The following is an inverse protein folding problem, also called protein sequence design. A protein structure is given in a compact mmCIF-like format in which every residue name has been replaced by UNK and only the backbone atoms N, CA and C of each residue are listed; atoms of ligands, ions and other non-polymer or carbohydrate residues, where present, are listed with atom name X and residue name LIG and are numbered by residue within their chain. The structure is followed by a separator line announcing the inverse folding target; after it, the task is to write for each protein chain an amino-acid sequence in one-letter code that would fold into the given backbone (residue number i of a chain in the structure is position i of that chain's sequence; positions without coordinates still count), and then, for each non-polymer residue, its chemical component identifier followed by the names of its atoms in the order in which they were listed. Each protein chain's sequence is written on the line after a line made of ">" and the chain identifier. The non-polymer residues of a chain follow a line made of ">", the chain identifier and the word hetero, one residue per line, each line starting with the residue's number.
data_IF_094151717541
#
_entry.id   IF_094151717541
#
_cell.length_a   1.000
_cell.length_b   1.000
_cell.length_c   1.000
_cell.angle_alpha   90.00
_cell.angle_beta   90.00
_cell.angle_gamma   90.00
#
_symmetry.space_group_name_H-M   'P 1'
#
loop_
_entity.id
_entity.type
_entity.pdbx_description
1 polymer ?
#
# COMPACT_ATOMS: atom_id res chain seq x y z
N UNK A 1 12.23 -17.74 -10.97
CA UNK A 1 13.46 -17.54 -9.53
C UNK A 1 12.32 -17.19 -8.67
N UNK A 2 12.07 -18.07 -7.24
CA UNK A 2 11.44 -17.22 -6.33
C UNK A 2 12.19 -16.34 -5.55
N UNK A 3 11.36 -15.28 -5.74
CA UNK A 3 12.02 -13.90 -5.39
C UNK A 3 11.42 -13.77 -3.93
N UNK A 4 11.38 -14.95 -2.52
CA UNK A 4 10.89 -14.57 -1.88
C UNK A 4 10.06 -13.36 -1.63
N UNK A 5 8.68 -13.04 -1.38
CA UNK A 5 8.17 -11.86 -0.91
C UNK A 5 8.99 -11.22 0.45
N UNK A 6 9.54 -10.26 0.61
CA UNK A 6 10.12 -9.42 1.35
C UNK A 6 8.51 -8.85 1.97
N UNK A 7 9.33 -9.01 3.68
CA UNK A 7 7.96 -8.81 4.61
C UNK A 7 8.18 -7.23 5.08
N UNK A 8 7.42 -6.55 5.48
CA UNK A 8 7.63 -5.25 6.67
C UNK A 8 8.98 -5.14 7.22
N UNK A 9 9.07 -6.54 8.30
CA UNK A 9 10.32 -6.68 9.00
C UNK A 9 11.71 -6.92 8.41
N UNK A 10 11.49 -7.43 7.06
CA UNK A 10 12.80 -7.57 6.14
C UNK A 10 13.10 -5.90 5.73
N UNK A 11 12.70 -5.08 5.72
CA UNK A 11 13.45 -3.11 5.53
C UNK A 11 12.68 -2.95 6.85
N UNK A 12 12.81 -3.50 7.98
CA UNK A 12 13.37 -3.24 9.33
C UNK A 12 11.96 -2.21 9.68
N UNK A 13 10.44 -2.42 9.10
CA UNK A 13 9.78 -1.43 9.92
C UNK A 13 8.67 -2.45 9.94
N UNK A 14 7.69 -1.94 11.39
CA UNK A 14 6.58 -2.45 11.68
C UNK A 14 5.01 -1.27 11.40
N UNK A 15 4.31 -1.70 11.34
CA UNK A 15 2.88 -0.78 11.95
C UNK A 15 2.95 -1.16 13.10
N UNK A 16 2.11 0.57 14.01
CA UNK A 16 2.24 -0.16 15.64
C UNK A 16 0.28 -0.25 15.76
N UNK A 17 0.48 -0.29 17.17
CA UNK A 17 -1.02 0.08 17.36
C UNK A 17 -1.75 1.36 16.94
N UNK A 18 -1.20 2.33 16.82
CA UNK A 18 -1.81 3.48 16.38
C UNK A 18 -1.84 3.49 14.64
N UNK A 19 -1.66 2.32 13.80
CA UNK A 19 -1.06 2.35 12.09
C UNK A 19 -0.06 3.65 12.22
N UNK A 20 0.98 3.19 12.11
CA UNK A 20 1.78 4.14 11.80
C UNK A 20 3.13 3.51 12.30
N UNK A 21 3.66 3.49 10.69
CA UNK A 21 5.18 2.93 10.08
C UNK A 21 5.96 3.06 10.92
N UNK A 22 6.51 2.55 11.71
CA UNK A 22 8.02 2.77 12.23
C UNK A 22 9.07 1.91 12.32
N UNK A 23 10.36 2.35 12.33
CA UNK A 23 11.45 1.28 12.23
C UNK A 23 11.28 0.31 14.07
N UNK A 24 11.83 -1.32 13.64
CA UNK A 24 11.66 -1.99 14.71
C UNK A 24 12.16 -2.03 15.48
N UNK A 25 13.86 -1.02 15.08
CA UNK A 25 14.75 -1.16 16.20
C UNK A 25 14.80 0.29 17.19
N UNK A 26 14.78 1.15 16.17
CA UNK A 26 15.07 2.86 16.46
C UNK A 26 13.49 3.39 17.34
N UNK A 27 12.47 2.67 16.38
CA UNK A 27 11.30 3.61 17.05
C UNK A 27 10.79 5.10 16.08
N UNK A 28 11.63 5.16 15.10
CA UNK A 28 11.39 6.20 14.68
C UNK A 28 10.77 6.12 13.55
N UNK A 29 9.95 7.37 12.68
CA UNK A 29 9.01 7.29 11.49
C UNK A 29 9.88 6.73 10.64
N UNK A 30 9.50 6.07 9.46
CA UNK A 30 10.04 6.31 7.74
C UNK A 30 10.92 7.04 7.61
N UNK A 31 12.23 6.77 7.23
CA UNK A 31 13.10 7.64 6.45
C UNK A 31 13.49 7.15 5.14
N UNK A 32 13.59 7.89 4.50
CA UNK A 32 13.70 8.06 2.66
C UNK A 32 15.20 7.30 2.72
N UNK A 33 16.37 8.28 3.00
CA UNK A 33 17.99 7.99 2.90
C UNK A 33 18.27 7.49 3.70
N UNK A 34 18.13 5.70 3.76
CA UNK A 34 18.97 4.64 4.38
C UNK A 34 20.13 4.55 3.89
N UNK A 35 20.72 4.87 2.61
CA UNK A 35 21.83 4.39 2.05
C UNK A 35 22.89 5.58 1.83
N UNK A 36 22.55 6.54 2.72
CA UNK A 36 23.78 8.02 3.10
C UNK A 36 23.87 8.60 1.69
N UNK A 37 22.92 8.85 0.77
CA UNK A 37 22.52 9.82 -0.67
C UNK A 37 22.49 8.93 -1.68
N UNK A 38 22.88 7.27 -1.53
CA UNK A 38 23.03 6.93 -2.54
C UNK A 38 21.14 6.70 -2.65
N UNK A 39 21.00 7.86 -4.27
CA UNK A 39 19.19 7.96 -4.88
C UNK A 39 18.88 6.80 -5.17
N UNK A 40 19.60 5.88 -6.03
CA UNK A 40 19.48 4.93 -6.91
C UNK A 40 18.92 3.28 -5.61
N UNK A 41 19.82 3.41 -4.96
CA UNK A 41 19.24 2.04 -3.82
C UNK A 41 18.27 2.85 -3.09
N UNK A 42 18.05 4.06 -2.71
CA UNK A 42 16.85 4.37 -1.92
C UNK A 42 15.66 4.52 -2.62
N UNK A 43 15.36 4.90 -3.77
CA UNK A 43 14.40 4.71 -4.43
C UNK A 43 14.12 3.05 -5.04
N UNK A 44 14.93 2.20 -5.02
CA UNK A 44 14.85 0.74 -5.34
C UNK A 44 14.21 0.41 -3.67
N UNK A 45 14.90 0.98 -2.73
CA UNK A 45 14.35 0.33 -1.52
C UNK A 45 12.61 0.73 -1.17
N UNK A 46 12.16 2.57 -1.69
CA UNK A 46 10.97 3.21 -1.09
C UNK A 46 10.16 2.53 -1.97
N UNK A 47 10.40 2.00 -3.43
CA UNK A 47 9.10 1.09 -4.15
C UNK A 47 9.13 -0.12 -3.72
N UNK A 48 10.14 -0.98 -3.32
CA UNK A 48 9.63 -2.72 -2.84
C UNK A 48 9.19 -2.42 -1.45
N UNK A 49 9.40 -1.42 -1.03
CA UNK A 49 8.34 -0.80 0.75
C UNK A 49 7.00 -0.74 0.51
N UNK A 50 7.06 0.59 -1.02
CA UNK A 50 5.83 0.40 -1.45
C UNK A 50 4.87 -0.41 -1.56
N UNK A 51 5.50 -1.49 -2.28
CA UNK A 51 4.56 -2.72 -2.83
C UNK A 51 4.00 -3.28 -1.73
N UNK A 52 4.72 -3.31 -0.20
CA UNK A 52 4.76 -4.31 0.71
C UNK A 52 3.34 -3.56 1.38
N UNK A 53 3.64 -2.32 1.65
CA UNK A 53 2.35 -1.22 2.33
C UNK A 53 1.50 -1.54 1.45
N UNK A 54 1.16 -1.39 -0.04
CA UNK A 54 -0.16 -1.63 -0.52
C UNK A 54 -0.98 -2.90 -0.03
N UNK A 55 0.32 -4.59 -0.34
CA UNK A 55 -0.38 -5.65 0.36
C UNK A 55 -0.99 -5.51 2.02
N UNK A 56 -0.26 -4.88 2.50
CA UNK A 56 -0.81 -4.47 4.09
C UNK A 56 -1.74 -4.13 4.06
N UNK A 57 -2.72 -2.84 3.24
CA UNK A 57 -3.43 -2.10 3.35
C UNK A 57 -4.78 -3.02 2.41
N UNK A 58 -4.33 -3.74 1.69
CA UNK A 58 -5.03 -4.62 1.24
C UNK A 58 -6.19 -5.69 1.93
N UNK A 59 -5.13 -6.12 2.80
CA UNK A 59 -5.29 -7.13 4.23
C UNK A 59 -5.82 -6.48 5.44
N UNK A 60 -5.92 -5.08 5.37
CA UNK A 60 -6.61 -4.30 6.14
C UNK A 60 -8.12 -4.23 6.21
N UNK A 61 -8.20 -3.70 4.49
CA UNK A 61 -9.44 -3.55 3.82
C UNK A 61 -10.29 -4.79 4.17
N UNK A 62 -9.72 -6.33 3.63
CA UNK A 62 -10.77 -7.05 4.14
C UNK A 62 -10.58 -7.55 5.59
N UNK A 63 -9.34 -7.83 6.24
CA UNK A 63 -10.03 -8.33 7.38
C UNK A 63 -10.70 -7.39 8.42
N UNK A 64 -9.97 -6.52 8.54
CA UNK A 64 -10.41 -5.12 9.30
C UNK A 64 -11.73 -4.54 8.60
N UNK A 65 -11.64 -3.96 7.80
CA UNK A 65 -12.70 -3.14 7.34
C UNK A 65 -14.48 -4.27 6.52
N UNK A 66 -14.22 -5.41 6.30
CA UNK A 66 -14.75 -6.05 6.02
C UNK A 66 -15.31 -6.09 4.30
N UNK A 67 -14.43 -5.73 3.88
CA UNK A 67 -14.66 -5.08 2.43
C UNK A 67 -14.14 -6.16 1.58
N UNK A 68 -14.33 -6.59 0.51
CA UNK A 68 -14.72 -7.84 -0.54
C UNK A 68 -13.79 -6.71 -1.78
N UNK A 69 -12.82 -7.50 -2.53
CA UNK A 69 -12.39 -7.17 -3.62
C UNK A 69 -13.13 -7.82 -4.66
N UNK A 70 -13.71 -6.72 -6.03
CA UNK A 70 -13.89 -6.65 -6.56
C UNK A 70 -13.17 -6.28 -8.06
N UNK A 71 -13.34 -7.13 -9.21
CA UNK A 71 -12.95 -7.36 -10.53
C UNK A 71 -13.51 -6.10 -11.72
N UNK A 72 -12.93 -4.85 -11.85
CA UNK A 72 -13.80 -4.06 -12.59
C UNK A 72 -13.22 -4.47 -14.03
N UNK A 73 -13.65 -4.27 -15.36
CA UNK A 73 -15.29 -4.93 -15.17
C UNK A 73 -15.56 -6.19 -15.02
N UNK A 74 -16.93 -6.53 -14.72
CA UNK A 74 -16.76 -7.90 -14.20
C UNK A 74 -16.79 -8.88 -15.42
N UNK A 75 -16.92 -8.36 -16.87
CA UNK A 75 -17.20 -9.00 -17.73
C UNK A 75 -15.03 -8.98 -18.20
N UNK A 76 -14.08 -8.72 -17.35
CA UNK A 76 -12.64 -8.30 -17.74
C UNK A 76 -12.43 -9.55 -18.20
N UNK A 77 -12.02 -9.27 -19.98
CA UNK A 77 -11.22 -10.39 -20.93
C UNK A 77 -9.53 -10.15 -20.97
N UNK A 78 -8.87 -11.11 -21.33
CA UNK A 78 -7.51 -10.81 -21.10
C UNK A 78 -6.84 -9.73 -22.28
N UNK A 79 -7.94 -8.63 -23.11
CA UNK A 79 -7.58 -7.77 -23.76
C UNK A 79 -7.88 -6.42 -23.56
N UNK A 80 -8.56 -6.06 -22.07
CA UNK A 80 -8.81 -5.19 -21.84
C UNK A 80 -8.22 -5.02 -20.54
N UNK A 81 -8.29 -3.86 -20.13
CA UNK A 81 -7.53 -3.00 -19.27
C UNK A 81 -8.52 -3.60 -17.62
N UNK A 82 -8.51 -4.57 -16.86
CA UNK A 82 -8.45 -4.83 -15.81
C UNK A 82 -8.12 -4.44 -14.53
N UNK A 83 -9.08 -3.68 -13.60
CA UNK A 83 -8.70 -3.14 -12.45
C UNK A 83 -9.88 -4.29 -11.05
N UNK A 84 -9.56 -3.14 -9.88
CA UNK A 84 -10.20 -4.21 -8.70
C UNK A 84 -10.96 -2.56 -7.76
N UNK A 85 -12.11 -2.67 -7.43
CA UNK A 85 -12.43 -1.97 -5.96
C UNK A 85 -12.37 -2.60 -5.12
N UNK A 86 -12.38 -2.24 -3.73
CA UNK A 86 -13.30 -2.79 -2.66
C UNK A 86 -14.34 -2.43 -2.17
N UNK A 87 -15.61 -2.87 -1.83
CA UNK A 87 -16.90 -2.28 -2.05
C UNK A 87 -17.05 -3.33 -0.10
N UNK A 88 -18.26 -2.54 0.38
CA UNK A 88 -19.41 -3.34 1.74
C UNK A 88 -19.86 -4.42 0.63
N UNK A 89 -20.21 -5.32 1.58
CA UNK A 89 -21.04 -6.77 0.93
C UNK A 89 -22.47 -6.35 0.16
N UNK A 90 -22.93 -5.07 0.99
CA UNK A 90 -24.13 -4.61 0.02
C UNK A 90 -24.09 -3.74 -0.53
N UNK A 91 -23.00 -3.07 -1.30
CA UNK A 91 -23.16 -2.17 -1.28
C UNK A 91 -23.98 -1.82 -2.91
N UNK A 92 -24.01 -2.82 -3.42
CA UNK A 92 -25.21 -2.74 -4.88
C UNK A 92 -26.37 -3.01 -4.11
N UNK A 93 -27.27 -2.93 -3.01
CA UNK A 93 -28.27 -2.74 -2.88
C UNK A 93 -28.66 -1.42 -1.62
N UNK A 94 -27.26 -0.71 -1.11
CA UNK A 94 -27.38 0.32 0.13
C UNK A 94 -28.20 1.34 -0.96
N UNK A 95 -28.83 2.22 -0.20
CA UNK A 95 -29.79 3.44 -0.65
C UNK A 95 -28.62 4.54 -0.42
N UNK A 96 -27.75 4.52 0.15
CA UNK A 96 -26.63 5.52 -0.04
C UNK A 96 -25.32 4.68 -0.04
N UNK A 97 -24.02 5.07 -1.12
CA UNK A 97 -23.08 4.95 -1.12
C UNK A 97 -21.84 5.76 -0.82
N UNK A 98 -20.73 5.72 -0.43
CA UNK A 98 -19.77 6.40 -0.26
C UNK A 98 -18.73 6.21 -1.65
N UNK A 99 -17.95 6.63 -2.34
CA UNK A 99 -17.20 5.91 -3.44
C UNK A 99 -15.83 6.73 -3.08
N UNK A 100 -15.05 6.30 -2.53
CA UNK A 100 -13.61 6.62 -2.49
C UNK A 100 -12.50 6.74 -3.07
N UNK A 101 -11.74 7.86 -3.83
CA UNK A 101 -10.83 7.69 -5.05
C UNK A 101 -10.06 8.35 -4.53
N UNK A 102 -8.80 7.00 -3.94
CA UNK A 102 -7.72 7.88 -3.69
C UNK A 102 -6.61 8.81 -4.96
N UNK A 103 -5.77 9.32 -4.67
CA UNK A 103 -5.04 10.28 -5.70
C UNK A 103 -4.26 9.18 -6.42
N UNK A 104 -3.97 9.21 -7.55
CA UNK A 104 -3.28 8.10 -8.75
C UNK A 104 -1.62 7.92 -8.04
N UNK A 105 -1.50 7.84 -6.97
CA UNK A 105 0.05 7.69 -6.48
C UNK A 105 -0.27 6.41 -5.54
N UNK A 106 0.60 5.85 -5.67
CA UNK A 106 0.91 4.42 -4.84
C UNK A 106 0.89 4.85 -3.72
N UNK A 107 0.59 4.37 -2.11
CA UNK A 107 0.39 4.74 -1.01
C UNK A 107 2.08 4.07 -0.46
N UNK A 108 2.78 5.65 -0.71
CA UNK A 108 3.98 5.72 -0.32
C UNK A 108 4.52 6.54 1.08
N UNK A 109 4.84 5.70 2.07
CA UNK A 109 5.61 6.62 3.59
C UNK A 109 6.06 7.70 3.14
N UNK A 110 6.22 8.97 3.52
CA UNK A 110 6.65 10.23 3.72
C UNK A 110 6.67 10.77 1.87
N UNK A 111 5.26 10.88 1.43
CA UNK A 111 5.33 11.37 0.39
C UNK A 111 5.18 12.85 1.09
N UNK A 112 4.77 13.51 1.71
CA UNK A 112 4.91 14.69 2.29
C UNK A 112 6.16 15.42 2.71
N UNK A 113 6.80 14.50 3.05
CA UNK A 113 8.32 14.79 3.27
C UNK A 113 9.52 14.95 2.20
N UNK A 114 9.05 14.76 0.83
CA UNK A 114 9.41 14.76 -0.90
C UNK A 114 9.78 16.55 -0.66
N UNK A 115 10.75 16.93 -0.18
CA UNK A 115 11.10 18.53 -0.72
C UNK A 115 11.20 18.10 -1.95
N UNK A 116 10.83 18.60 -2.86
CA UNK A 116 11.42 19.08 -4.53
C UNK A 116 12.46 19.75 -4.68
N UNK A 117 13.60 19.34 -4.19
CA UNK A 117 14.60 20.43 -4.77
C UNK A 117 14.81 20.37 -6.23
#
# INVERSE_FOLDING_TARGET
>A
MNSGKKSLKDFGYLFNEAGQLKNIITNEPFVFDVYNGNREKNQQNYEQLGEIIDEHIYKLLEEDAKLIKVIIPLDCSNNEGCSFIFQSEDAMSAEKVLLLIHGSGVVRAGQWSRRLE
#
